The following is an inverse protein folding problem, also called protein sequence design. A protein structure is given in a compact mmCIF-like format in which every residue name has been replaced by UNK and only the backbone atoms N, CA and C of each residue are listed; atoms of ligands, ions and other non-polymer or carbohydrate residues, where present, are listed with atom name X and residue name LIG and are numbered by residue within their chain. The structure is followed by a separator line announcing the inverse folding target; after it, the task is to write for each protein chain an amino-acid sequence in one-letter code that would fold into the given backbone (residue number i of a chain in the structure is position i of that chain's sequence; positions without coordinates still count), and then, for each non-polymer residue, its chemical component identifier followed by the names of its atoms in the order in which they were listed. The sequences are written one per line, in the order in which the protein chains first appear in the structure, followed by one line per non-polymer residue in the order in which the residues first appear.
data_IF_189041726364
#
_entry.id   IF_189041726364
#
_cell.length_a   1.000
_cell.length_b   1.000
_cell.length_c   1.000
_cell.angle_alpha   90.00
_cell.angle_beta   90.00
_cell.angle_gamma   90.00
#
_symmetry.space_group_name_H-M   'P 1'
#
loop_
_entity.id
_entity.type
_entity.pdbx_description
1 polymer ?
#
# COMPACT_ATOMS: atom_id res chain seq x y z
N UNK A 1 8.96 10.15 3.21
CA UNK A 1 8.10 9.11 2.96
C UNK A 1 6.46 9.40 2.67
N UNK A 2 5.98 10.65 3.17
CA UNK A 2 4.34 10.72 3.14
C UNK A 2 4.15 10.95 1.53
N UNK A 3 4.80 11.89 1.11
CA UNK A 3 4.75 12.22 -0.54
C UNK A 3 4.19 11.00 -1.33
N UNK A 4 5.50 10.27 -1.17
CA UNK A 4 5.21 8.68 -2.60
C UNK A 4 4.21 7.96 -2.02
N UNK A 5 4.33 7.55 -0.78
CA UNK A 5 2.82 7.08 -0.08
C UNK A 5 1.32 7.70 -1.00
N UNK A 6 1.69 9.04 -0.77
CA UNK A 6 0.42 9.97 -1.60
C UNK A 6 0.80 9.88 -2.96
N UNK A 7 1.66 9.71 -3.61
CA UNK A 7 1.67 9.61 -5.04
C UNK A 7 1.33 7.94 -5.32
N UNK A 8 1.28 7.21 -4.71
CA UNK A 8 0.52 5.77 -5.29
C UNK A 8 -0.54 5.72 -4.88
N UNK A 9 -1.72 6.13 -3.44
CA UNK A 9 -3.04 6.46 -3.52
C UNK A 9 -3.12 7.49 -4.94
N UNK A 10 -3.19 8.39 -5.03
CA UNK A 10 -3.41 9.26 -6.00
C UNK A 10 -3.16 8.13 -7.76
N UNK A 11 -2.62 7.96 -7.88
CA UNK A 11 -2.09 7.01 -9.21
C UNK A 11 -3.18 5.86 -8.88
N UNK A 12 -3.79 5.29 -7.37
CA UNK A 12 -4.63 3.83 -7.32
C UNK A 12 -6.38 4.57 -8.03
N UNK A 13 -6.30 6.32 -8.07
CA UNK A 13 -7.21 6.53 -8.58
C UNK A 13 -7.62 6.12 -10.18
N UNK A 14 -6.08 5.96 -11.10
CA UNK A 14 -6.44 6.48 -12.14
C UNK A 14 -6.20 5.02 -12.72
N UNK A 15 -5.27 4.33 -12.36
CA UNK A 15 -4.94 2.61 -12.58
C UNK A 15 -5.56 1.50 -12.09
N UNK A 16 -5.81 0.16 -12.75
CA UNK A 16 -6.55 -0.64 -12.37
C UNK A 16 -5.61 -1.28 -11.28
N UNK A 17 -6.88 -2.30 -10.13
CA UNK A 17 -6.25 -2.82 -9.05
C UNK A 17 -5.31 -4.05 -9.73
N UNK A 18 -4.35 -4.38 -9.26
CA UNK A 18 -3.28 -5.34 -9.58
C UNK A 18 -3.11 -6.01 -8.34
N UNK A 19 -3.64 -5.32 -6.87
CA UNK A 19 -2.72 -6.68 -6.04
C UNK A 19 -3.81 -6.16 -4.66
N UNK A 20 -3.78 -7.27 -4.11
CA UNK A 20 -4.81 -7.17 -2.32
C UNK A 20 -4.38 -5.60 -1.32
N UNK A 21 -3.45 -5.63 -1.54
CA UNK A 21 -2.83 -4.17 -1.12
C UNK A 21 -3.45 -2.73 -1.55
N UNK A 22 -3.86 -2.99 -3.19
CA UNK A 22 -4.46 -2.08 -3.74
C UNK A 22 -5.81 -2.04 -3.54
N UNK A 23 -6.36 -3.41 -3.49
CA UNK A 23 -8.05 -3.37 -2.83
C UNK A 23 -8.10 -2.84 -1.36
N UNK A 24 -7.30 -3.13 -0.57
CA UNK A 24 -7.10 -2.62 0.94
C UNK A 24 -6.99 -1.33 0.93
N UNK A 25 -6.06 -0.68 0.02
CA UNK A 25 -5.51 1.06 -0.01
C UNK A 25 -7.08 1.73 -0.62
N UNK A 26 -7.72 1.00 -1.87
CA UNK A 26 -8.91 1.78 -2.33
C UNK A 26 -10.45 1.96 -1.64
N UNK A 27 -10.25 0.67 -0.68
CA UNK A 27 -11.16 0.61 0.08
C UNK A 27 -11.62 1.85 1.59
N UNK A 28 -9.94 1.68 1.13
CA UNK A 28 -9.49 2.74 2.74
C UNK A 28 -9.54 4.17 2.16
N UNK A 29 -9.32 4.48 1.21
CA UNK A 29 -9.44 5.73 0.26
C UNK A 29 -11.18 6.03 0.93
N UNK A 30 -11.65 5.48 0.21
CA UNK A 30 -12.99 6.06 -0.12
C UNK A 30 -13.63 6.29 1.20
N UNK A 31 -12.93 5.33 2.58
CA UNK A 31 -13.67 5.01 4.04
C UNK A 31 -13.42 6.46 4.48
N UNK A 32 -11.87 6.73 4.76
CA UNK A 32 -11.10 7.71 4.85
C UNK A 32 -10.41 9.14 4.68
N UNK A 33 -10.09 8.83 3.41
CA UNK A 33 -9.97 9.65 2.61
C UNK A 33 -8.34 9.67 2.18
N UNK A 34 -7.47 10.77 1.27
CA UNK A 34 -6.39 10.27 0.16
C UNK A 34 -4.92 9.81 1.24
N UNK A 35 -5.31 11.30 2.54
CA UNK A 35 -4.13 11.29 3.36
C UNK A 35 -4.36 10.68 4.47
N UNK A 36 -5.00 10.37 4.71
CA UNK A 36 -5.00 9.23 5.96
C UNK A 36 -4.37 7.58 5.23
N UNK A 37 -4.88 7.50 3.95
CA UNK A 37 -4.57 6.45 3.65
C UNK A 37 -3.22 6.02 3.16
N UNK A 38 -2.61 7.24 2.37
CA UNK A 38 -1.01 7.88 2.46
C UNK A 38 -0.49 7.89 3.92
N UNK A 39 -0.72 7.98 5.16
CA UNK A 39 -0.01 7.33 6.05
C UNK A 39 -0.28 5.76 6.36
N UNK A 40 -1.10 5.32 6.45
CA UNK A 40 -1.62 3.53 6.73
C UNK A 40 -0.09 2.97 5.69
N UNK A 41 -0.73 3.48 4.16
CA UNK A 41 0.20 2.94 3.61
C UNK A 41 2.12 3.07 3.76
N UNK A 42 2.10 4.14 4.70
CA UNK A 42 3.65 4.61 4.90
C UNK A 42 4.23 3.54 6.35
N UNK A 43 3.00 3.46 7.18
CA UNK A 43 2.91 2.71 8.39
C UNK A 43 3.34 0.72 8.39
N UNK A 44 1.99 0.45 7.21
CA UNK A 44 2.29 -0.32 6.78
C UNK A 44 3.47 -1.25 6.00
N UNK A 45 4.26 -0.40 4.67
CA UNK A 45 5.95 -0.23 4.26
C UNK A 45 6.86 -0.76 4.83
N UNK A 46 6.82 0.62 6.23
CA UNK A 46 7.50 0.29 7.45
C UNK A 46 7.56 -1.11 7.96
N UNK A 47 6.53 -1.58 8.48
CA UNK A 47 6.34 -2.88 9.32
C UNK A 47 6.50 -3.93 8.35
N UNK A 48 6.78 -3.78 6.99
CA UNK A 48 7.09 -4.92 5.65
C UNK A 48 8.50 -4.83 5.96
N UNK A 49 8.92 -3.87 6.12
CA UNK A 49 10.32 -3.30 5.42
C UNK A 49 11.46 -4.34 6.92
N UNK A 50 10.99 -3.85 8.29
CA UNK A 50 11.25 -4.58 9.42
C UNK A 50 11.04 -5.94 9.20
N UNK A 51 10.14 -6.53 8.85
CA UNK A 51 9.76 -7.98 8.71
C UNK A 51 10.78 -8.37 8.02
N UNK A 52 10.86 -8.33 6.46
CA UNK A 52 11.58 -8.42 5.44
C UNK A 52 13.19 -8.35 6.17
N UNK A 53 13.94 -7.70 7.01
CA UNK A 53 14.85 -7.69 7.32
C UNK A 53 14.96 -8.38 8.80
N UNK A 54 14.20 -8.51 9.20
CA UNK A 54 14.34 -9.36 10.38
C UNK A 54 14.60 -10.72 10.10
N UNK A 55 13.48 -11.15 9.48
CA UNK A 55 13.38 -12.42 8.96
C UNK A 55 14.10 -13.03 7.33
N UNK A 56 14.81 -11.95 7.12
CA UNK A 56 16.08 -12.48 5.90
C UNK A 56 15.01 -12.74 4.58
N UNK A 57 14.20 -12.41 4.61
CA UNK A 57 12.72 -12.80 3.72
C UNK A 57 13.04 -11.31 2.50
N UNK A 58 12.45 -11.84 1.35
CA UNK A 58 12.40 -11.49 0.26
C UNK A 58 11.16 -10.47 0.23
N UNK A 59 10.42 -9.28 -0.17
CA UNK A 59 9.45 -8.99 -0.45
C UNK A 59 8.27 -9.93 -1.31
N UNK A 60 7.60 -10.57 -0.86
CA UNK A 60 6.47 -11.44 -1.87
C UNK A 60 5.02 -10.52 -1.79
N UNK A 61 4.38 -9.61 -2.80
CA UNK A 61 3.22 -9.24 -3.11
C UNK A 61 2.47 -10.34 -3.60
N UNK A 62 1.08 -10.14 -2.39
CA UNK A 62 -0.23 -10.96 -2.99
C UNK A 62 -0.75 -9.76 -3.90
N UNK A 63 -0.45 -10.63 -5.26
CA UNK A 63 -1.20 -10.32 -6.24
C UNK A 63 -2.58 -10.80 -6.52
N UNK A 64 -3.30 -10.18 -7.41
CA UNK A 64 -5.27 -11.15 -7.49
C UNK A 64 -4.77 -11.54 -8.56
N UNK A 65 -5.40 -13.12 -8.05
CA UNK A 65 -4.89 -13.99 -9.35
C UNK A 65 -5.82 -13.64 -10.35
N UNK A 66 -5.49 -13.42 -11.62
CA UNK A 66 -5.87 -13.70 -12.62
C UNK A 66 -7.25 -14.30 -12.74
#
# INVERSE_FOLDING_TARGET
MYKGALAVVSQLEKREVRSQKDIWLKELSVRRGKKVAAIALANKTIRTAFAMQKHNKDYQPQLLVA
#
